data_IF_811931973281
#
_entry.id   IF_811931973281
#
_cell.length_a   1.000
_cell.length_b   1.000
_cell.length_c   1.000
_cell.angle_alpha   90.00
_cell.angle_beta   90.00
_cell.angle_gamma   90.00
#
_symmetry.space_group_name_H-M   'P 1'
#
loop_
_entity.id
_entity.type
_entity.pdbx_description
1 polymer ?
#
# COMPACT_ATOMS: atom_id res chain seq x y z
N UNK A 1 -13.60 -14.84 -5.57
CA UNK A 1 -13.08 -15.63 -4.46
C UNK A 1 -12.23 -14.66 -3.32
N UNK A 2 -12.12 -14.02 -2.32
CA UNK A 2 -11.16 -13.05 -1.93
C UNK A 2 -9.81 -13.67 -2.58
N UNK A 3 -9.47 -14.58 -2.83
CA UNK A 3 -8.09 -15.35 -3.08
C UNK A 3 -7.56 -14.71 -4.53
N UNK A 4 -8.86 -14.21 -5.20
CA UNK A 4 -8.60 -13.95 -7.33
C UNK A 4 -8.03 -12.72 -6.96
N UNK A 5 -8.52 -11.94 -5.90
CA UNK A 5 -8.51 -10.50 -5.51
C UNK A 5 -7.20 -9.89 -5.29
N UNK A 6 -6.61 -10.76 -4.44
CA UNK A 6 -5.09 -10.96 -4.08
C UNK A 6 -4.05 -10.94 -5.10
N UNK A 7 -4.46 -12.08 -6.12
CA UNK A 7 -3.73 -12.14 -7.30
C UNK A 7 -3.71 -11.14 -8.27
N UNK A 8 -4.51 -9.92 -8.26
CA UNK A 8 -4.76 -8.91 -9.30
C UNK A 8 -3.67 -7.59 -8.90
N UNK A 9 -3.09 -7.29 -9.70
CA UNK A 9 -2.16 -5.76 -9.70
C UNK A 9 -3.16 -5.40 -8.60
N UNK A 10 -1.74 -3.85 -7.96
CA UNK A 10 -2.07 -3.13 -7.47
C UNK A 10 -1.11 -2.13 -7.41
N UNK A 11 -1.39 -0.84 -7.16
CA UNK A 11 -0.56 0.20 -6.97
C UNK A 11 -0.45 0.61 -5.36
N UNK A 12 1.05 0.58 -4.78
CA UNK A 12 1.53 1.36 -3.40
C UNK A 12 2.09 2.67 -3.92
N UNK A 13 1.08 3.28 -2.77
CA UNK A 13 1.95 4.80 -2.60
C UNK A 13 2.75 4.98 -1.60
N UNK A 14 3.62 5.09 -0.83
CA UNK A 14 4.17 5.21 0.48
C UNK A 14 4.20 6.93 0.37
N UNK A 15 3.23 7.89 1.42
CA UNK A 15 3.51 9.13 1.91
C UNK A 15 4.40 9.22 2.79
N UNK A 16 4.84 10.25 3.29
CA UNK A 16 5.43 10.84 4.84
C UNK A 16 4.84 11.57 5.13
N UNK A 17 4.81 11.36 6.90
CA UNK A 17 4.15 12.23 7.49
C UNK A 17 4.94 13.71 7.98
N UNK A 18 6.05 13.26 7.99
CA UNK A 18 6.76 14.89 8.09
C UNK A 18 6.87 15.97 7.19
N UNK A 19 6.44 17.00 7.02
CA UNK A 19 7.03 17.77 5.96
C UNK A 19 8.12 17.64 5.33
N UNK A 20 8.28 16.69 4.78
CA UNK A 20 9.78 17.05 3.58
C UNK A 20 9.02 17.50 2.32
N UNK A 21 9.73 18.98 1.95
CA UNK A 21 10.00 19.13 0.66
C UNK A 21 10.25 18.08 -0.70
N UNK A 22 9.91 16.97 -0.15
CA UNK A 22 9.96 15.38 -1.12
C UNK A 22 9.14 16.03 -2.12
N UNK A 23 9.35 15.55 -3.38
CA UNK A 23 7.99 15.26 -4.46
C UNK A 23 7.05 13.98 -4.26
N UNK A 24 5.57 14.85 -4.59
CA UNK A 24 4.77 13.68 -4.56
C UNK A 24 5.18 12.13 -4.88
N UNK A 25 5.16 10.74 -3.88
CA UNK A 25 5.40 9.76 -3.93
C UNK A 25 4.59 9.47 -5.13
N UNK A 26 5.30 8.15 -6.08
CA UNK A 26 5.30 7.85 -7.16
C UNK A 26 4.45 6.62 -6.68
N UNK A 27 3.16 6.31 -7.26
CA UNK A 27 2.70 4.87 -6.86
C UNK A 27 3.58 3.96 -7.73
N UNK A 28 4.37 2.77 -7.26
CA UNK A 28 4.71 1.65 -7.15
C UNK A 28 3.82 0.78 -7.97
N UNK A 29 4.10 0.00 -8.95
CA UNK A 29 2.43 -1.24 -9.31
C UNK A 29 3.76 -2.36 -9.02
N UNK A 30 2.94 -3.28 -8.29
CA UNK A 30 2.96 -4.63 -8.02
C UNK A 30 2.76 -5.18 -8.97
N UNK A 31 2.58 -6.72 -9.46
CA UNK A 31 2.30 -7.72 -10.12
C UNK A 31 0.90 -8.55 -9.57
N UNK A 32 0.86 -8.17 -8.01
CA UNK A 32 -0.15 -8.79 -7.25
C UNK A 32 -0.64 -7.77 -6.28
N UNK A 33 -1.59 -8.13 -5.48
CA UNK A 33 -2.20 -7.08 -4.02
C UNK A 33 -1.60 -7.62 -2.87
N UNK A 34 -1.14 -9.22 -3.33
CA UNK A 34 -0.49 -9.75 -1.75
C UNK A 34 0.83 -9.51 -1.81
N UNK A 35 1.85 -8.87 -3.26
CA UNK A 35 3.05 -8.02 -3.05
C UNK A 35 2.89 -6.81 -2.48
N UNK A 36 2.12 -6.03 -3.24
CA UNK A 36 1.34 -4.75 -2.81
C UNK A 36 1.80 -4.48 -1.15
N UNK A 37 0.87 -5.63 -0.53
CA UNK A 37 0.58 -5.33 0.88
C UNK A 37 1.63 -6.32 1.85
N UNK A 38 2.81 -6.93 1.20
CA UNK A 38 3.66 -6.84 1.86
C UNK A 38 4.68 -6.14 1.65
N UNK A 39 5.29 -5.30 0.60
CA UNK A 39 6.03 -4.12 0.87
C UNK A 39 5.14 -2.76 1.91
N UNK A 40 3.88 -2.64 1.36
CA UNK A 40 3.40 -2.20 3.26
C UNK A 40 3.53 -2.46 4.34
N UNK A 41 3.51 -3.73 4.42
CA UNK A 41 3.80 -4.28 5.66
C UNK A 41 5.27 -3.36 6.09
N UNK A 42 6.38 -3.72 5.21
CA UNK A 42 7.36 -3.65 5.41
C UNK A 42 7.40 -1.35 5.22
N UNK A 43 6.79 -0.94 4.96
CA UNK A 43 6.53 0.44 5.07
C UNK A 43 6.57 0.72 6.43
N UNK A 44 5.45 0.43 7.07
CA UNK A 44 4.24 0.54 8.22
C UNK A 44 5.79 0.10 9.50
N UNK A 45 6.61 -0.23 9.31
CA UNK A 45 7.72 -0.38 10.35
C UNK A 45 8.13 0.68 10.64
N UNK A 46 7.78 2.00 9.93
CA UNK A 46 8.12 3.41 9.99
C UNK A 46 7.44 4.02 10.33
N UNK A 47 7.00 4.84 11.41
CA UNK A 47 6.15 5.63 11.24
C UNK A 47 6.02 6.87 10.78
N UNK A 48 6.99 7.29 10.55
CA UNK A 48 7.33 8.25 9.50
C UNK A 48 6.39 8.37 7.68
N UNK A 49 5.87 6.64 7.33
CA UNK A 49 5.69 6.04 6.47
C UNK A 49 4.31 5.85 6.52
N UNK A 50 3.11 6.14 5.49
CA UNK A 50 1.66 6.05 5.53
C UNK A 50 1.79 5.49 3.83
N UNK A 51 1.65 3.57 3.98
CA UNK A 51 1.62 3.65 2.70
C UNK A 51 0.34 2.85 2.01
N UNK A 52 -0.53 3.60 1.13
CA UNK A 52 -1.73 3.45 0.53
C UNK A 52 -1.50 2.55 -0.49
N UNK A 53 -2.36 1.70 -0.78
CA UNK A 53 -2.72 0.63 -1.66
C UNK A 53 -3.75 1.06 -2.59
N UNK A 54 -3.86 0.82 -4.37
CA UNK A 54 -4.77 1.06 -5.23
C UNK A 54 -5.25 -0.80 -5.52
N UNK A 55 -6.54 -0.82 -5.79
CA UNK A 55 -6.43 -2.51 -6.22
C UNK A 55 -6.34 -2.10 -7.92
N UNK A 56 -6.35 -2.91 -8.54
CA UNK A 56 -7.28 -2.81 -9.86
C UNK A 56 -8.43 -2.52 -10.00
N UNK A 57 -9.29 -2.43 -9.48
CA UNK A 57 -10.47 -2.41 -9.14
C UNK A 57 -10.85 -0.81 -8.93
N UNK A 58 -9.40 -0.11 -8.35
CA UNK A 58 -10.08 1.02 -7.85
C UNK A 58 -10.36 1.11 -6.37
N UNK A 59 -10.61 0.21 -5.89
CA UNK A 59 -10.53 0.41 -4.15
C UNK A 59 -9.01 0.99 -3.61
N UNK A 60 -9.35 2.10 -2.77
CA UNK A 60 -8.26 2.45 -2.06
C UNK A 60 -8.21 1.74 -0.33
N UNK A 61 -6.97 0.99 -0.45
CA UNK A 61 -7.04 0.49 0.88
C UNK A 61 -5.89 1.33 1.78
N UNK A 62 -6.52 2.10 2.89
CA UNK A 62 -5.55 2.77 3.81
C UNK A 62 -4.37 2.01 4.77
N UNK A 63 -3.81 2.94 5.59
CA UNK A 63 -2.61 2.34 5.93
C UNK A 63 -3.58 1.71 6.99
N UNK A 64 -4.61 2.25 8.11
CA UNK A 64 -5.11 1.23 8.97
C UNK A 64 -5.82 -0.14 8.52
N UNK A 65 -6.51 0.02 7.46
CA UNK A 65 -6.83 -1.23 6.99
C UNK A 65 -5.77 -2.41 6.58
N UNK A 66 -4.78 -1.92 6.13
CA UNK A 66 -3.57 -2.90 5.73
C UNK A 66 -3.17 -3.45 7.25
N UNK A 67 -2.73 -2.61 8.31
CA UNK A 67 -2.64 -2.92 9.48
C UNK A 67 -3.60 -3.83 10.40
N UNK A 68 -4.94 -3.63 9.99
CA UNK A 68 -6.23 -4.52 10.65
C UNK A 68 -5.83 -6.01 9.35
N UNK A 69 -5.52 -6.09 8.41
CA UNK A 69 -5.64 -7.00 7.81
C UNK A 69 -3.87 -7.81 8.28
N UNK A 70 -2.97 -7.26 8.24
CA UNK A 70 -1.97 -8.24 8.61
C UNK A 70 -2.11 -8.58 10.33
N UNK A 71 -2.88 -7.92 11.25
CA UNK A 71 -3.02 -8.49 12.45
C UNK A 71 -3.95 -9.93 12.36
#
# INVERSE_FOLDING_TARGET
>A
METEALERPADLTIWRTAPATAPLAQPERYGTLREAIAAAAGALTDPAKQPWIITEEGEILSPNWIRTYLN
#
